data_IF_434395175672
#
_entry.id   IF_434395175672
#
_cell.length_a   1.000
_cell.length_b   1.000
_cell.length_c   1.000
_cell.angle_alpha   90.00
_cell.angle_beta   90.00
_cell.angle_gamma   90.00
#
_symmetry.space_group_name_H-M   'P 1'
#
loop_
_entity.id
_entity.type
_entity.pdbx_description
1 polymer ?
#
# COMPACT_ATOMS: atom_id res chain seq x y z
N UNK A 1 -11.81 -2.09 10.73
CA UNK A 1 -10.84 -1.29 11.20
C UNK A 1 -10.18 -0.38 10.03
N UNK A 2 -10.43 0.86 10.00
CA UNK A 2 -10.02 1.98 9.01
C UNK A 2 -8.58 1.86 8.52
N UNK A 3 -8.27 2.08 7.38
CA UNK A 3 -6.88 2.23 7.17
C UNK A 3 -6.62 4.01 6.98
N UNK A 4 -5.54 3.82 8.00
CA UNK A 4 -5.63 5.50 8.21
C UNK A 4 -4.16 5.91 8.27
N UNK A 5 -3.29 4.87 7.40
CA UNK A 5 -2.04 5.16 7.20
C UNK A 5 -1.51 4.61 5.39
N UNK A 6 -0.65 5.26 4.31
CA UNK A 6 -0.36 4.39 3.71
C UNK A 6 1.30 3.49 3.62
N UNK A 7 1.27 2.51 3.32
CA UNK A 7 1.97 1.92 3.19
C UNK A 7 3.01 1.61 1.89
N UNK A 8 3.98 1.03 1.60
CA UNK A 8 4.91 0.97 0.33
C UNK A 8 5.41 -0.64 0.40
N UNK A 9 4.30 -1.14 -1.03
CA UNK A 9 4.87 -2.40 -0.90
C UNK A 9 6.26 -2.95 -1.29
N UNK A 10 7.11 -2.29 -1.55
CA UNK A 10 8.79 -2.43 -1.94
C UNK A 10 9.10 -1.20 -0.76
N UNK A 11 9.94 -1.64 0.54
CA UNK A 11 9.89 -0.12 1.54
C UNK A 11 10.88 0.71 0.82
N UNK A 12 10.25 1.90 1.43
CA UNK A 12 11.25 3.29 1.03
C UNK A 12 12.59 2.98 1.24
N UNK A 13 12.95 2.26 2.42
CA UNK A 13 14.50 2.29 3.19
C UNK A 13 15.28 1.24 1.83
N UNK A 14 14.19 0.48 1.24
CA UNK A 14 14.69 -0.46 0.40
C UNK A 14 14.59 0.54 -1.12
N UNK A 15 14.26 1.85 -1.79
CA UNK A 15 14.64 2.07 -2.86
C UNK A 15 12.99 2.32 -3.32
N UNK A 16 12.10 1.90 -2.58
CA UNK A 16 10.52 2.00 -2.86
C UNK A 16 9.76 3.12 -3.08
N UNK A 17 9.29 3.56 -3.87
CA UNK A 17 9.22 4.74 -4.47
C UNK A 17 7.32 4.65 -3.80
N UNK A 18 7.32 6.27 -4.17
CA UNK A 18 5.67 6.78 -4.06
C UNK A 18 5.01 7.18 -4.77
N UNK A 19 4.61 5.82 -5.78
CA UNK A 19 3.56 5.86 -6.86
C UNK A 19 2.23 4.56 -6.69
N UNK A 20 1.62 4.99 -7.83
CA UNK A 20 0.65 4.26 -8.37
C UNK A 20 0.42 3.10 -7.45
N UNK A 21 1.55 2.07 -8.37
CA UNK A 21 2.10 0.36 -8.01
C UNK A 21 2.64 0.38 -6.69
N UNK A 22 3.33 0.91 -5.92
CA UNK A 22 3.72 0.93 -4.90
C UNK A 22 3.18 1.54 -3.77
N UNK A 23 1.90 1.81 -3.16
CA UNK A 23 1.66 2.61 -2.29
C UNK A 23 0.15 2.30 -2.11
N UNK A 24 -0.38 1.64 -0.86
CA UNK A 24 -1.33 0.72 -0.97
C UNK A 24 -1.87 1.55 1.01
N UNK A 25 -3.09 1.23 1.42
CA UNK A 25 -3.50 2.10 2.09
C UNK A 25 -3.24 0.26 3.28
N UNK A 26 -3.32 0.94 4.55
CA UNK A 26 -2.43 -0.01 5.55
C UNK A 26 -3.31 0.77 6.98
N UNK A 27 -3.40 -0.13 7.83
CA UNK A 27 -3.74 0.43 9.27
C UNK A 27 -2.67 0.47 9.99
N UNK A 28 -2.19 1.36 10.93
CA UNK A 28 -0.66 1.50 11.48
C UNK A 28 -0.19 0.78 12.46
N UNK A 29 -0.92 -0.15 12.85
CA UNK A 29 -0.51 -1.59 13.77
C UNK A 29 0.51 -2.22 12.62
N UNK A 30 -0.21 -2.51 11.43
CA UNK A 30 -0.38 -3.28 9.92
C UNK A 30 1.38 -2.96 9.62
N UNK A 31 1.15 -1.58 9.23
CA UNK A 31 2.36 -1.04 8.12
C UNK A 31 3.68 -1.06 9.44
N UNK A 32 3.50 -0.82 10.58
CA UNK A 32 4.79 -0.91 11.91
C UNK A 32 5.11 -2.45 11.26
N UNK A 33 4.07 -3.81 11.82
CA UNK A 33 4.06 -4.91 11.75
C UNK A 33 5.15 -5.13 10.67
N UNK A 34 4.65 -4.86 8.69
CA UNK A 34 5.19 -5.12 8.16
C UNK A 34 6.80 -4.59 7.66
N UNK A 35 6.91 -3.38 8.24
CA UNK A 35 8.03 -2.63 8.59
C UNK A 35 8.91 -2.12 7.29
N UNK A 36 10.25 -2.84 7.55
CA UNK A 36 10.84 -2.50 6.39
C UNK A 36 11.31 -3.84 5.01
N UNK A 37 10.42 -4.91 5.22
CA UNK A 37 9.88 -6.20 4.57
C UNK A 37 8.69 -5.42 2.98
N UNK A 38 8.71 -6.63 2.31
CA UNK A 38 7.68 -6.77 1.36
C UNK A 38 6.83 -7.46 1.87
N UNK A 39 5.65 -7.37 1.26
CA UNK A 39 4.14 -8.54 2.02
C UNK A 39 4.60 -10.18 2.22
N UNK A 40 5.35 -10.61 1.54
CA UNK A 40 6.12 -11.81 0.91
C UNK A 40 6.98 -12.18 1.76
N UNK A 41 8.08 -10.91 2.32
CA UNK A 41 9.00 -11.04 3.27
C UNK A 41 8.38 -11.45 5.00
N UNK A 42 6.91 -10.33 4.75
CA UNK A 42 6.02 -9.95 6.25
C UNK A 42 5.33 -11.41 6.53
N UNK A 43 5.07 -12.33 5.27
CA UNK A 43 3.81 -13.24 5.46
C UNK A 43 2.57 -12.23 5.44
N UNK A 44 2.36 -11.17 4.86
CA UNK A 44 1.27 -9.81 4.86
C UNK A 44 1.01 -9.72 3.54
N UNK A 45 0.17 -10.84 2.87
CA UNK A 45 0.01 -10.89 1.51
C UNK A 45 -1.25 -9.69 1.33
N UNK A 46 -1.26 -8.78 0.01
CA UNK A 46 -2.01 -7.95 -0.55
C UNK A 46 -3.78 -8.18 -0.35
N UNK A 47 -4.87 -7.80 -0.12
CA UNK A 47 -5.95 -8.25 -0.65
C UNK A 47 -5.97 -7.32 -1.56
N UNK A 48 -5.51 -6.78 -2.23
CA UNK A 48 -5.63 -6.30 -3.97
C UNK A 48 -4.30 -5.82 -3.99
N UNK A 49 -4.17 -6.07 -5.31
CA UNK A 49 -2.74 -5.57 -6.16
C UNK A 49 -2.99 -3.99 -6.37
N UNK A 50 -2.01 -3.33 -6.40
CA UNK A 50 -1.96 -1.77 -6.38
C UNK A 50 -2.27 -1.72 -7.71
N UNK A 51 -3.13 -0.72 -8.36
CA UNK A 51 -3.03 -0.26 -9.92
C UNK A 51 -3.13 1.44 -10.06
N UNK A 52 -3.04 1.39 -11.46
CA UNK A 52 -3.03 3.01 -11.35
C UNK A 52 -4.59 3.09 -12.12
N UNK A 53 -5.64 3.92 -11.19
CA UNK A 53 -7.14 4.09 -11.40
C UNK A 53 -7.34 4.77 -13.10
N UNK A 54 -7.90 4.18 -13.81
CA UNK A 54 -8.56 5.42 -14.63
C UNK A 54 -9.44 6.44 -14.02
N UNK A 55 -9.35 7.63 -15.49
CA UNK A 55 -9.84 8.57 -15.08
C UNK A 55 -11.67 8.00 -14.52
N UNK A 56 -12.49 7.27 -14.93
CA UNK A 56 -13.59 6.88 -14.62
C UNK A 56 -13.62 6.23 -13.50
N UNK A 57 -12.62 5.50 -12.81
CA UNK A 57 -12.31 5.54 -11.29
C UNK A 57 -12.35 5.85 -10.43
N UNK A 58 -11.78 7.36 -10.92
CA UNK A 58 -11.40 8.09 -9.63
C UNK A 58 -12.60 8.87 -9.81
N UNK A 59 -13.57 9.31 -10.45
CA UNK A 59 -15.01 10.05 -10.24
C UNK A 59 -15.55 9.53 -8.96
N UNK A 60 -15.09 9.52 -7.88
CA UNK A 60 -16.11 9.19 -6.75
C UNK A 60 -17.65 9.88 -7.09
N UNK A 61 -18.50 9.37 -7.44
CA UNK A 61 -19.94 10.01 -7.25
C UNK A 61 -20.07 10.76 -5.45
N UNK A 62 -20.20 12.37 -5.37
CA UNK A 62 -19.98 13.09 -4.62
C UNK A 62 -21.66 13.47 -4.49
#
# INVERSE_FOLDING_TARGET
>A
ENADTMDHVQPRSRGGRTEWLNAVAAHASCNERKGNRTPSEAGMPLLWQPWVPTRAELVIDT
#
